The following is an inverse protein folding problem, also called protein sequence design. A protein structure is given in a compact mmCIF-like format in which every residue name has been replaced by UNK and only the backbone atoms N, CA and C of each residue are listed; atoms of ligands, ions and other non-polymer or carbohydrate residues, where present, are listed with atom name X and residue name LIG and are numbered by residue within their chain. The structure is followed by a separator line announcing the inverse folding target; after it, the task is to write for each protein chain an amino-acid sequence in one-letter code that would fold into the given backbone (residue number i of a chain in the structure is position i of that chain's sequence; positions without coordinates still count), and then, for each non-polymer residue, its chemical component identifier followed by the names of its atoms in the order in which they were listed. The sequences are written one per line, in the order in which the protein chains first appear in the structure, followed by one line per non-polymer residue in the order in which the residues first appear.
data_IF_593133092307
#
_entry.id   IF_593133092307
#
_cell.length_a   1.000
_cell.length_b   1.000
_cell.length_c   1.000
_cell.angle_alpha   90.00
_cell.angle_beta   90.00
_cell.angle_gamma   90.00
#
_symmetry.space_group_name_H-M   'P 1'
#
loop_
_entity.id
_entity.type
_entity.pdbx_description
1 polymer ?
#
# COMPACT_ATOMS: atom_id res chain seq x y z
N UNK A 1 4.54 14.62 36.65
CA UNK A 1 5.45 13.64 36.33
C UNK A 1 4.45 12.42 35.92
N UNK A 2 3.85 12.19 34.93
CA UNK A 2 5.14 10.81 34.23
C UNK A 2 4.23 9.51 34.10
N UNK A 3 2.78 9.36 33.41
CA UNK A 3 2.36 7.83 33.09
C UNK A 3 2.69 7.90 31.45
N UNK A 4 3.75 7.04 32.01
CA UNK A 4 4.46 6.25 30.93
C UNK A 4 3.46 5.01 29.97
N UNK A 5 3.94 5.50 28.71
CA UNK A 5 4.00 4.30 27.66
C UNK A 5 3.51 2.88 27.97
N UNK A 6 2.27 2.76 26.84
CA UNK A 6 2.47 1.48 26.19
C UNK A 6 1.87 1.67 24.88
N UNK A 7 2.71 2.06 24.15
CA UNK A 7 3.26 1.26 22.66
C UNK A 7 3.47 -0.35 22.87
N UNK A 8 2.52 -0.62 22.83
CA UNK A 8 2.77 -2.53 22.55
C UNK A 8 3.58 -2.73 21.26
N UNK A 9 4.71 -2.35 21.64
CA UNK A 9 5.41 -3.22 20.64
C UNK A 9 6.07 -4.34 21.18
N UNK A 10 5.03 -5.72 20.75
CA UNK A 10 5.66 -7.20 21.19
C UNK A 10 5.00 -7.86 20.45
N UNK A 11 5.87 -8.33 19.60
CA UNK A 11 5.36 -9.90 19.45
C UNK A 11 6.74 -10.51 18.53
N UNK A 12 8.05 -10.45 19.62
CA UNK A 12 9.10 -11.25 19.35
C UNK A 12 8.77 -12.55 18.92
N UNK A 13 10.20 -13.25 18.34
CA UNK A 13 9.89 -14.63 16.81
C UNK A 13 9.29 -15.59 18.24
N UNK A 14 8.05 -15.81 18.78
CA UNK A 14 8.06 -17.34 19.17
C UNK A 14 6.61 -17.27 20.12
N UNK A 15 5.71 -17.28 19.39
CA UNK A 15 4.24 -18.09 19.74
C UNK A 15 3.10 -18.26 18.75
N UNK A 16 2.51 -18.96 18.68
CA UNK A 16 1.00 -18.97 18.20
C UNK A 16 0.24 -17.80 18.80
N UNK A 17 -0.67 -17.10 18.08
CA UNK A 17 -1.23 -16.08 18.46
C UNK A 17 -2.64 -16.47 19.40
N UNK A 18 -1.89 -16.33 21.04
CA UNK A 18 -3.36 -16.58 21.75
C UNK A 18 -4.51 -15.83 21.65
N UNK A 19 -5.33 -16.56 21.93
CA UNK A 19 -6.40 -15.89 21.91
C UNK A 19 -6.82 -14.78 22.74
N UNK A 20 -5.79 -14.62 23.92
CA UNK A 20 -5.90 -13.83 25.11
C UNK A 20 -5.43 -12.70 24.46
N UNK A 21 -5.03 -12.35 22.86
CA UNK A 21 -4.69 -11.17 22.43
C UNK A 21 -6.05 -10.13 21.88
N UNK A 22 -6.80 -11.19 22.03
CA UNK A 22 -8.24 -10.76 21.26
C UNK A 22 -9.09 -10.30 22.60
N UNK A 23 -8.98 -11.72 24.03
CA UNK A 23 -9.79 -11.10 24.71
C UNK A 23 -9.49 -10.71 26.14
N UNK A 24 -7.98 -10.07 26.35
CA UNK A 24 -7.74 -9.58 27.64
C UNK A 24 -8.45 -8.55 27.12
N UNK A 25 -9.60 -8.12 28.47
CA UNK A 25 -9.29 -6.08 28.32
C UNK A 25 -8.13 -5.42 29.08
N UNK A 26 -7.32 -5.14 27.99
CA UNK A 26 -5.94 -4.30 28.41
C UNK A 26 -6.13 -3.06 27.79
N UNK A 27 -7.55 -2.23 27.30
CA UNK A 27 -8.51 -1.44 27.59
C UNK A 27 -9.75 -1.28 27.32
N UNK A 28 -10.89 -0.62 28.09
CA UNK A 28 -12.22 -0.61 28.12
C UNK A 28 -12.38 0.07 26.01
N UNK A 29 -11.89 -0.32 25.90
CA UNK A 29 -11.78 0.11 23.85
C UNK A 29 -12.38 -1.65 23.20
N UNK A 30 -13.47 -1.04 22.61
CA UNK A 30 -14.56 -2.17 21.95
C UNK A 30 -13.85 -2.17 20.62
N UNK A 31 -12.84 -1.78 19.91
CA UNK A 31 -12.32 -2.13 18.49
C UNK A 31 -10.63 -1.74 18.66
N UNK A 32 -9.96 -2.63 17.40
CA UNK A 32 -8.52 -2.58 17.33
C UNK A 32 -8.49 -1.98 16.18
N UNK A 33 -6.89 -1.34 15.85
CA UNK A 33 -6.43 -1.04 14.69
C UNK A 33 -5.40 -1.43 14.02
N UNK A 34 -5.57 -2.66 13.55
CA UNK A 34 -4.02 -3.25 13.27
C UNK A 34 -3.26 -3.29 11.95
N UNK A 35 -2.34 -2.39 11.67
CA UNK A 35 -1.34 -1.50 10.89
C UNK A 35 -0.76 -3.06 10.29
N UNK A 36 -0.40 -4.00 9.17
CA UNK A 36 -0.04 -4.99 9.04
C UNK A 36 0.94 -4.27 7.67
N UNK A 37 2.45 -4.14 8.11
CA UNK A 37 3.23 -3.04 7.45
C UNK A 37 4.53 -4.25 6.86
N UNK A 38 5.09 -3.64 6.14
CA UNK A 38 6.39 -4.28 6.14
C UNK A 38 7.63 -3.09 6.23
N UNK A 39 9.08 -2.91 6.85
CA UNK A 39 9.62 -2.42 6.88
C UNK A 39 10.28 -1.36 6.11
N UNK A 40 10.06 -2.40 4.31
CA UNK A 40 10.26 -1.73 3.18
C UNK A 40 9.11 -1.29 2.62
N UNK A 41 8.24 -1.01 2.92
CA UNK A 41 7.12 -0.37 2.54
C UNK A 41 6.93 1.18 2.75
N UNK A 42 7.46 2.23 1.39
CA UNK A 42 6.89 3.50 1.29
C UNK A 42 6.04 4.02 1.27
N UNK A 43 4.83 3.13 1.15
CA UNK A 43 3.59 3.44 1.65
C UNK A 43 3.20 3.15 3.17
N UNK A 44 3.66 2.50 3.30
CA UNK A 44 3.39 2.62 4.91
C UNK A 44 3.94 3.43 6.01
N UNK A 45 5.76 3.85 5.82
CA UNK A 45 5.83 5.16 5.95
C UNK A 45 5.20 6.20 6.21
N UNK A 46 4.82 6.15 4.65
CA UNK A 46 3.85 7.76 4.50
C UNK A 46 2.52 7.69 5.32
N UNK A 47 1.86 6.24 5.40
CA UNK A 47 0.62 5.72 6.16
C UNK A 47 1.18 6.56 7.39
N UNK A 48 2.63 6.00 8.28
CA UNK A 48 2.59 6.37 9.76
C UNK A 48 2.92 7.90 9.62
N UNK A 49 3.67 8.20 8.97
CA UNK A 49 3.84 9.86 9.12
C UNK A 49 2.41 10.77 8.74
N UNK A 50 1.43 10.46 7.88
CA UNK A 50 0.67 11.34 7.37
C UNK A 50 -0.45 11.64 8.69
N UNK A 51 -0.92 9.34 8.83
CA UNK A 51 -2.35 9.50 9.90
C UNK A 51 -2.16 9.25 11.14
N UNK A 52 -0.74 8.43 11.19
CA UNK A 52 -0.77 7.99 12.69
C UNK A 52 0.10 8.66 13.35
N UNK A 53 0.77 9.51 12.75
CA UNK A 53 1.18 10.74 13.39
C UNK A 53 0.69 11.98 14.17
N UNK A 54 -0.74 12.06 12.82
CA UNK A 54 -1.79 12.96 12.57
C UNK A 54 -2.34 13.70 13.86
N UNK A 55 -3.16 14.56 14.05
CA UNK A 55 -3.66 15.14 14.80
C UNK A 55 -4.96 14.77 15.30
N UNK A 56 -5.52 13.95 14.28
CA UNK A 56 -6.83 12.99 14.05
C UNK A 56 -6.49 11.75 15.09
N UNK A 57 -5.51 11.10 14.94
CA UNK A 57 -4.95 10.06 15.34
C UNK A 57 -4.47 10.76 16.65
N UNK A 58 -4.12 11.39 17.44
CA UNK A 58 -3.53 11.63 18.31
C UNK A 58 -4.79 12.10 19.82
N UNK A 59 -5.98 12.13 18.82
CA UNK A 59 -7.45 12.39 19.93
C UNK A 59 -8.04 11.58 19.74
N UNK A 60 -7.66 10.39 18.43
CA UNK A 60 -8.32 9.29 18.80
C UNK A 60 -7.48 8.20 19.11
N UNK A 61 -6.23 7.95 19.38
CA UNK A 61 -6.07 6.75 19.47
C UNK A 61 -6.61 6.27 21.28
N UNK A 62 -6.95 6.91 22.31
CA UNK A 62 -7.64 6.26 22.79
C UNK A 62 -8.95 5.24 23.18
N UNK A 63 -9.23 5.51 21.52
CA UNK A 63 -10.64 4.66 21.08
C UNK A 63 -10.49 3.35 20.80
N UNK A 64 -9.06 3.25 20.39
CA UNK A 64 -8.30 1.89 19.67
C UNK A 64 -7.81 0.95 20.50
N UNK A 65 -7.53 0.09 20.46
CA UNK A 65 -6.30 -0.93 20.70
C UNK A 65 -5.34 -0.58 19.39
N UNK A 66 -4.32 0.02 19.53
CA UNK A 66 -3.41 -0.25 18.35
C UNK A 66 -2.39 -0.92 17.82
N UNK A 67 -2.10 -2.19 17.24
CA UNK A 67 -1.01 -2.82 16.92
C UNK A 67 -0.81 -2.71 15.43
N UNK A 68 0.97 -2.58 15.60
CA UNK A 68 1.87 -2.63 14.20
C UNK A 68 2.47 -4.10 14.12
N UNK A 69 2.25 -4.99 12.99
CA UNK A 69 2.51 -5.86 12.61
C UNK A 69 3.43 -6.11 11.78
N UNK A 70 4.70 -6.45 11.49
CA UNK A 70 5.48 -6.41 10.91
C UNK A 70 5.04 -7.92 10.02
N UNK A 71 5.07 -7.83 8.55
CA UNK A 71 4.68 -8.93 7.43
C UNK A 71 5.59 -10.46 7.20
N UNK A 72 6.73 -9.49 7.86
CA UNK A 72 8.09 -10.11 7.51
C UNK A 72 9.09 -11.32 8.67
N UNK A 73 7.81 -10.99 9.51
CA UNK A 73 8.09 -11.66 11.18
C UNK A 73 7.09 -12.89 10.81
N UNK A 74 6.60 -14.09 11.84
CA UNK A 74 6.31 -15.44 11.76
C UNK A 74 4.87 -15.02 12.55
N UNK A 75 4.79 -13.87 12.78
CA UNK A 75 3.68 -12.99 13.53
C UNK A 75 2.76 -12.29 12.53
N UNK A 76 3.31 -11.89 11.50
CA UNK A 76 2.85 -11.42 10.38
C UNK A 76 2.59 -12.48 9.11
N UNK A 77 2.93 -13.40 9.36
CA UNK A 77 2.21 -14.33 8.32
C UNK A 77 1.04 -15.04 9.11
N UNK A 78 0.93 -15.07 10.39
CA UNK A 78 -0.37 -15.37 10.98
C UNK A 78 -1.41 -14.37 10.69
N UNK A 79 -1.12 -13.54 11.02
CA UNK A 79 -2.05 -12.02 10.28
C UNK A 79 -2.71 -12.31 8.81
N UNK A 80 -0.94 -12.06 8.40
CA UNK A 80 -1.60 -12.48 6.46
C UNK A 80 -2.64 -13.91 6.29
N UNK A 81 -2.28 -15.10 6.53
CA UNK A 81 -3.36 -16.32 6.58
C UNK A 81 -4.54 -16.01 7.13
N UNK A 82 -4.76 -14.98 8.43
CA UNK A 82 -6.17 -15.33 9.15
C UNK A 82 -6.56 -14.04 8.39
N UNK A 83 -6.17 -13.33 8.24
CA UNK A 83 -7.26 -12.14 7.54
C UNK A 83 -6.62 -11.58 6.29
N UNK A 84 -6.64 -12.86 5.54
CA UNK A 84 -5.96 -12.65 4.06
C UNK A 84 -4.99 -11.23 3.39
N UNK A 85 -4.34 -11.03 4.35
CA UNK A 85 -3.21 -9.83 4.30
C UNK A 85 -2.26 -10.30 2.55
N UNK A 86 -2.87 -9.24 1.88
CA UNK A 86 -2.28 -9.38 0.55
C UNK A 86 -1.24 -8.87 0.11
N UNK A 87 -1.13 -7.70 0.75
CA UNK A 87 -0.04 -6.55 0.27
C UNK A 87 -0.32 -5.75 1.40
N UNK A 88 1.09 -4.37 1.06
CA UNK A 88 1.26 -3.69 2.43
C UNK A 88 1.31 -2.39 2.36
N UNK A 89 0.58 -1.33 2.58
CA UNK A 89 0.06 -1.32 3.74
C UNK A 89 -1.28 -2.08 3.70
N UNK A 90 -1.76 -3.04 4.74
CA UNK A 90 -3.09 -3.41 5.25
C UNK A 90 -3.22 -3.07 6.72
N UNK A 91 -4.30 -1.81 6.52
CA UNK A 91 -4.88 -1.59 7.97
C UNK A 91 -6.34 -2.19 8.35
N UNK A 92 -6.15 -3.01 9.35
CA UNK A 92 -7.30 -3.62 9.53
C UNK A 92 -7.69 -2.84 11.18
N UNK A 93 -9.64 -2.92 10.60
CA UNK A 93 -10.49 -2.66 11.74
C UNK A 93 -11.39 -3.48 12.49
N UNK A 94 -11.04 -4.02 13.62
CA UNK A 94 -11.65 -5.05 14.27
C UNK A 94 -12.67 -4.74 15.36
N UNK A 95 -13.55 -5.81 15.46
CA UNK A 95 -14.03 -5.45 17.05
C UNK A 95 -13.26 -5.97 18.31
N UNK A 96 -14.39 -6.17 19.14
CA UNK A 96 -13.88 -6.90 20.56
C UNK A 96 -13.32 -7.92 20.39
N UNK A 97 -14.14 -9.23 19.39
CA UNK A 97 -14.13 -10.29 19.16
C UNK A 97 -13.00 -10.50 18.04
N UNK A 98 -12.53 -9.74 17.45
CA UNK A 98 -10.93 -9.89 16.31
C UNK A 98 -11.71 -10.00 15.05
N UNK A 99 -13.22 -9.65 15.09
CA UNK A 99 -13.73 -9.28 13.81
C UNK A 99 -13.82 -8.37 12.75
N UNK A 100 -13.36 -8.71 11.29
CA UNK A 100 -13.26 -7.55 10.16
C UNK A 100 -14.20 -6.47 10.53
N UNK A 101 -14.63 -4.84 10.97
CA UNK A 101 -15.25 -4.23 10.63
C UNK A 101 -15.04 -3.56 9.32
N UNK A 102 -13.93 -3.34 8.90
CA UNK A 102 -12.95 -2.95 7.78
C UNK A 102 -11.84 -3.25 7.25
N UNK A 103 -11.10 -2.79 6.09
CA UNK A 103 -9.83 -2.61 5.78
C UNK A 103 -9.62 -1.38 5.40
N UNK A 104 -8.44 -1.23 5.32
CA UNK A 104 -7.56 -0.34 4.30
C UNK A 104 -6.68 -0.19 3.14
N UNK A 105 -6.63 -0.57 2.36
CA UNK A 105 -5.33 -0.99 1.76
C UNK A 105 -4.64 -0.01 0.79
N UNK A 106 -3.55 -0.28 1.47
CA UNK A 106 -2.84 1.18 0.75
C UNK A 106 -2.93 2.32 1.51
N UNK A 107 -2.12 3.02 0.95
CA UNK A 107 -2.32 4.51 1.26
C UNK A 107 -3.46 5.19 0.99
N UNK A 108 -4.00 5.80 2.57
CA UNK A 108 -4.89 6.85 1.75
C UNK A 108 -4.40 8.08 2.60
N UNK A 109 -5.60 9.54 2.31
CA UNK A 109 -5.24 10.46 3.12
C UNK A 109 -6.19 10.19 4.42
N UNK A 110 -5.44 11.30 5.77
CA UNK A 110 -6.41 11.13 6.79
C UNK A 110 -7.44 11.17 6.74
N UNK A 111 -7.92 11.85 5.89
CA UNK A 111 -9.80 12.80 5.43
C UNK A 111 -10.04 11.48 5.48
N UNK A 112 -9.57 10.62 4.07
CA UNK A 112 -10.30 9.46 4.11
C UNK A 112 -10.19 8.10 4.75
N UNK A 113 -9.00 7.91 5.01
CA UNK A 113 -8.77 7.16 6.51
C UNK A 113 -10.13 6.65 7.53
N UNK A 114 -10.09 8.28 8.24
CA UNK A 114 -10.86 8.12 9.45
C UNK A 114 -12.87 7.92 9.06
N UNK A 115 -12.87 8.87 7.49
CA UNK A 115 -13.82 8.32 6.73
C UNK A 115 -14.45 7.04 6.66
N UNK A 116 -13.78 6.15 6.35
CA UNK A 116 -13.53 4.74 6.35
C UNK A 116 -13.81 4.33 7.66
N UNK A 117 -13.47 4.34 8.65
CA UNK A 117 -12.73 4.52 9.94
C UNK A 117 -14.66 4.35 10.55
N UNK A 118 -15.06 5.51 10.63
CA UNK A 118 -16.40 5.92 11.36
C UNK A 118 -17.38 5.25 10.48
N UNK A 119 -17.33 5.22 9.12
CA UNK A 119 -18.57 4.63 8.31
C UNK A 119 -18.49 2.68 8.69
N UNK A 120 -17.54 2.09 9.41
CA UNK A 120 -16.90 0.88 9.52
C UNK A 120 -17.96 0.69 10.88
N UNK A 121 -17.49 1.94 11.92
CA UNK A 121 -18.24 1.52 13.37
C UNK A 121 -19.46 2.03 13.18
N UNK A 122 -20.23 2.42 12.32
CA UNK A 122 -21.87 2.71 12.37
C UNK A 122 -22.41 1.92 11.52
N UNK A 123 -21.61 0.94 10.80
CA UNK A 123 -22.06 0.44 9.81
C UNK A 123 -22.08 -1.54 9.88
N UNK A 124 -21.62 -2.00 10.83
CA UNK A 124 -21.16 -3.23 11.30
C UNK A 124 -20.03 -3.84 10.54
N UNK A 125 -20.30 -5.08 10.39
CA UNK A 125 -19.10 -5.77 9.97
C UNK A 125 -18.62 -6.05 8.50
N UNK A 126 -17.66 -6.28 8.22
CA UNK A 126 -17.41 -6.54 6.32
C UNK A 126 -18.36 -7.96 5.94
N UNK A 127 -18.08 -8.75 6.75
CA UNK A 127 -19.40 -10.44 6.59
C UNK A 127 -20.51 -10.11 6.71
N UNK A 128 -20.86 -9.11 7.89
CA UNK A 128 -22.58 -8.58 7.44
C UNK A 128 -23.28 -8.17 6.66
N UNK A 129 -21.86 -6.79 6.15
CA UNK A 129 -22.55 -6.26 5.07
C UNK A 129 -22.19 -7.07 3.87
N UNK A 130 -21.17 -7.87 4.03
CA UNK A 130 -21.46 -9.33 2.57
C UNK A 130 -22.23 -10.09 2.79
N UNK A 131 -23.13 -9.95 4.28
CA UNK A 131 -24.58 -10.82 4.09
C UNK A 131 -25.68 -10.01 3.28
N UNK A 132 -25.76 -8.83 4.00
CA UNK A 132 -26.70 -7.63 3.52
C UNK A 132 -27.10 -7.17 2.08
N UNK A 133 -24.88 -7.75 1.47
CA UNK A 133 -25.26 -7.54 -0.34
C UNK A 133 -25.86 -8.84 -0.93
N UNK A 134 -25.74 -10.04 -0.27
CA UNK A 134 -26.13 -11.39 -0.21
C UNK A 134 -27.70 -11.67 -0.43
N UNK A 135 -28.19 -10.82 0.15
CA UNK A 135 -29.94 -9.88 0.28
C UNK A 135 -30.44 -9.02 -0.26
N UNK A 136 -29.39 -8.33 -0.76
CA UNK A 136 -30.00 -7.29 -1.70
C UNK A 136 -30.17 -6.24 -0.93
N UNK A 137 -29.83 -5.88 0.34
CA UNK A 137 -30.05 -4.76 1.00
C UNK A 137 -29.37 -3.52 1.41
N UNK A 138 -28.44 -3.57 0.55
CA UNK A 138 -27.52 -2.33 0.85
C UNK A 138 -27.53 -1.58 -0.48
N UNK A 139 -27.75 -0.04 -0.59
CA UNK A 139 -27.64 0.30 -1.48
C UNK A 139 -26.09 0.86 -2.40
N UNK A 140 -26.54 1.45 -3.65
CA UNK A 140 -25.65 1.76 -4.33
C UNK A 140 -24.26 2.36 -3.09
N UNK A 141 -24.76 3.18 -2.70
CA UNK A 141 -23.63 4.38 -2.15
C UNK A 141 -22.79 3.25 -0.96
N UNK A 142 -23.62 2.43 -0.30
CA UNK A 142 -22.79 1.74 0.36
C UNK A 142 -22.12 0.23 0.12
N UNK A 143 -22.38 0.50 -1.43
CA UNK A 143 -21.84 -1.28 -1.96
C UNK A 143 -20.51 -0.99 -2.56
N UNK A 144 -20.09 0.02 -3.07
CA UNK A 144 -18.71 0.17 -3.24
C UNK A 144 -17.51 -0.52 -2.52
N UNK A 145 -17.59 0.11 -0.88
CA UNK A 145 -16.34 -0.58 -0.35
C UNK A 145 -16.81 -2.02 0.05
N UNK A 146 -17.59 -2.41 0.01
CA UNK A 146 -18.23 -3.98 0.49
C UNK A 146 -17.44 -4.40 -1.00
N UNK A 147 -17.46 -4.09 -1.90
CA UNK A 147 -17.06 -5.00 -3.59
C UNK A 147 -15.63 -4.60 -3.21
N UNK A 148 -14.65 -3.59 -2.97
CA UNK A 148 -13.37 -3.31 -2.81
C UNK A 148 -12.84 -4.16 -1.69
N UNK A 149 -13.58 -4.31 -0.35
CA UNK A 149 -13.27 -5.24 0.61
C UNK A 149 -13.14 -7.03 0.35
N UNK A 150 -14.35 -6.96 -0.67
CA UNK A 150 -13.92 -8.28 -1.50
C UNK A 150 -13.12 -8.50 -2.49
N UNK A 151 -12.86 -7.93 -3.44
CA UNK A 151 -11.96 -7.65 -4.13
C UNK A 151 -10.27 -8.04 -3.23
N UNK A 152 -9.91 -6.84 -2.19
CA UNK A 152 -9.06 -6.99 -1.58
C UNK A 152 -8.72 -8.82 -0.78
N UNK A 153 -10.18 -9.42 -0.23
CA UNK A 153 -9.88 -10.57 0.37
C UNK A 153 -10.08 -11.87 -0.51
N UNK A 154 -10.03 -11.14 -2.67
CA UNK A 154 -9.81 -12.26 -2.98
C UNK A 154 -11.37 -13.17 -2.74
N UNK A 155 -12.36 -12.69 -2.27
CA UNK A 155 -13.49 -13.44 -2.74
C UNK A 155 -13.82 -13.48 -3.79
N UNK A 156 -14.34 -15.00 -4.11
CA UNK A 156 -14.69 -15.86 -5.34
C UNK A 156 -16.04 -15.33 -5.79
N UNK A 157 -17.03 -14.95 -4.80
CA UNK A 157 -18.26 -14.35 -5.64
C UNK A 157 -17.89 -13.16 -6.06
N UNK A 158 -17.16 -11.75 -5.83
CA UNK A 158 -16.79 -10.69 -6.22
C UNK A 158 -17.34 -10.55 -8.29
N UNK A 159 -17.33 -11.53 -8.89
CA UNK A 159 -17.00 -11.36 -10.48
C UNK A 159 -18.82 -11.22 -10.28
N UNK A 160 -19.30 -12.14 -9.45
CA UNK A 160 -20.77 -12.34 -9.70
C UNK A 160 -21.54 -11.26 -9.25
N UNK A 161 -21.05 -10.91 -8.08
CA UNK A 161 -21.29 -8.87 -7.63
C UNK A 161 -21.56 -8.26 -8.17
N UNK A 162 -20.02 -7.99 -8.70
CA UNK A 162 -20.00 -6.95 -9.81
C UNK A 162 -20.55 -6.80 -10.94
N UNK A 163 -21.25 -8.17 -11.45
CA UNK A 163 -22.19 -8.44 -12.97
C UNK A 163 -23.20 -7.64 -12.48
N UNK A 164 -24.00 -8.18 -11.20
CA UNK A 164 -25.08 -8.17 -11.00
C UNK A 164 -25.60 -6.65 -10.47
N UNK A 165 -24.71 -5.43 -9.94
CA UNK A 165 -24.82 -4.65 -9.43
C UNK A 165 -23.95 -3.37 -10.42
N UNK A 166 -23.86 -4.06 -11.91
CA UNK A 166 -23.60 -3.08 -12.61
C UNK A 166 -24.56 -1.75 -13.33
N UNK A 167 -25.81 -1.93 -13.27
CA UNK A 167 -26.90 -1.16 -13.77
C UNK A 167 -26.66 -0.22 -12.42
N UNK A 168 -26.37 -0.55 -11.20
CA UNK A 168 -26.91 0.39 -10.23
C UNK A 168 -25.59 1.20 -9.70
N UNK A 169 -24.07 1.05 -10.30
CA UNK A 169 -23.01 1.33 -10.12
C UNK A 169 -23.02 2.96 -10.96
N UNK A 170 -22.22 3.84 -10.55
CA UNK A 170 -22.05 4.93 -11.03
C UNK A 170 -21.23 4.95 -11.97
N UNK A 171 -20.31 5.85 -13.24
CA UNK A 171 -19.51 5.45 -13.94
C UNK A 171 -18.31 5.35 -13.17
N UNK A 172 -18.07 6.31 -12.01
CA UNK A 172 -16.80 6.54 -11.25
C UNK A 172 -16.93 5.54 -10.52
N UNK A 173 -17.89 4.85 -9.88
CA UNK A 173 -17.32 3.55 -9.00
C UNK A 173 -17.69 2.47 -9.24
N UNK A 174 -17.99 2.38 -10.64
CA UNK A 174 -17.75 0.43 -11.50
C UNK A 174 -15.95 1.11 -11.98
N UNK A 175 -15.20 2.40 -12.46
CA UNK A 175 -13.93 2.73 -12.69
C UNK A 175 -13.36 2.30 -11.59
N UNK A 176 -13.77 2.64 -10.63
CA UNK A 176 -12.74 2.68 -8.88
C UNK A 176 -12.56 1.40 -8.16
N UNK A 177 -13.61 0.26 -8.94
CA UNK A 177 -13.70 -0.93 -8.53
C UNK A 177 -12.68 -1.90 -9.47
N UNK A 178 -13.24 -1.42 -10.76
CA UNK A 178 -11.92 -2.05 -11.99
C UNK A 178 -10.35 -1.65 -11.56
N UNK A 179 -10.45 -0.40 -10.92
CA UNK A 179 -9.12 -0.33 -11.26
C UNK A 179 -8.66 -1.05 -9.71
N UNK A 180 -9.61 -1.13 -8.85
CA UNK A 180 -9.04 -1.48 -7.45
C UNK A 180 -9.17 -3.50 -7.22
N UNK A 181 -10.15 -4.00 -9.09
CA UNK A 181 -9.64 -5.14 -9.04
C UNK A 181 -8.04 -5.53 -10.21
N UNK A 182 -8.44 -4.56 -11.14
CA UNK A 182 -6.51 -4.46 -11.68
C UNK A 182 -5.58 -4.60 -10.90
N UNK A 183 -5.69 -3.70 -10.02
CA UNK A 183 -4.28 -3.69 -8.78
C UNK A 183 -4.37 -5.49 -7.95
N UNK A 184 -5.27 -5.67 -7.82
CA UNK A 184 -5.22 -7.39 -6.91
C UNK A 184 -4.55 -7.75 -7.73
N UNK A 185 -4.81 -7.88 -9.14
CA UNK A 185 -4.45 -9.07 -10.43
C UNK A 185 -2.95 -9.07 -10.21
N UNK A 186 -1.96 -7.48 -9.62
CA UNK A 186 -1.07 -7.42 -9.98
C UNK A 186 -0.03 -7.48 -8.31
N UNK A 187 -0.96 -8.46 -7.83
CA UNK A 187 -0.60 -8.39 -5.88
C UNK A 187 0.69 -9.88 -6.48
N UNK A 188 1.87 -10.04 -5.62
CA UNK A 188 3.07 -10.56 -6.05
C UNK A 188 2.06 -12.09 -5.92
N UNK A 189 1.47 -12.60 -5.16
CA UNK A 189 0.99 -14.02 -5.71
C UNK A 189 0.26 -14.29 -6.48
N UNK A 190 -0.79 -13.15 -7.17
CA UNK A 190 -1.45 -13.68 -8.03
C UNK A 190 -0.56 -13.31 -9.68
N UNK A 191 -0.30 -12.40 -9.99
CA UNK A 191 0.96 -11.67 -10.79
C UNK A 191 -0.19 -12.01 -12.42
N UNK A 192 -1.10 -11.74 -12.50
CA UNK A 192 -1.95 -11.99 -13.99
C UNK A 192 -1.86 -10.15 -14.28
N UNK A 193 -0.60 -10.31 -14.92
CA UNK A 193 -0.13 -8.81 -15.51
C UNK A 193 -1.39 -8.81 -16.95
N UNK A 194 -1.83 -10.09 -17.64
CA UNK A 194 -2.41 -9.97 -18.78
C UNK A 194 -3.61 -9.36 -18.25
N UNK A 195 -4.37 -10.38 -17.43
CA UNK A 195 -5.96 -9.42 -17.15
C UNK A 195 -5.97 -7.97 -16.84
N UNK A 196 -4.69 -7.78 -15.82
CA UNK A 196 -4.73 -6.40 -15.25
C UNK A 196 -4.44 -5.43 -16.74
N UNK A 197 -3.51 -5.61 -17.29
CA UNK A 197 -3.24 -4.70 -18.55
C UNK A 197 -4.79 -4.69 -19.47
N UNK A 198 -5.56 -5.61 -19.49
CA UNK A 198 -6.93 -5.57 -20.27
C UNK A 198 -7.80 -4.43 -19.85
N UNK A 199 -7.70 -4.98 -18.41
CA UNK A 199 -8.63 -3.64 -17.69
C UNK A 199 -8.08 -2.60 -17.24
N UNK A 200 -6.87 -2.66 -17.42
CA UNK A 200 -5.94 -0.94 -17.17
C UNK A 200 -6.29 -0.21 -18.56
N UNK A 201 -6.14 -0.78 -19.62
CA UNK A 201 -6.34 -0.91 -21.12
C UNK A 201 -7.68 -0.16 -21.28
N UNK A 202 -8.88 -0.96 -20.91
CA UNK A 202 -9.94 -0.47 -21.14
C UNK A 202 -10.55 1.06 -20.14
N UNK A 203 -10.00 1.16 -18.72
CA UNK A 203 -10.63 1.92 -18.24
C UNK A 203 -9.67 3.23 -18.80
N UNK A 204 -8.30 3.18 -19.29
CA UNK A 204 -7.75 4.07 -19.71
C UNK A 204 -8.34 4.68 -21.20
N UNK A 205 -8.97 4.14 -21.75
CA UNK A 205 -9.67 4.87 -23.00
C UNK A 205 -10.87 5.73 -22.43
N UNK A 206 -11.73 4.70 -21.51
CA UNK A 206 -13.16 5.52 -20.90
C UNK A 206 -12.45 6.56 -20.64
N UNK A 207 -11.17 6.39 -19.56
CA UNK A 207 -11.17 7.49 -18.76
C UNK A 207 -10.93 9.32 -19.49
N UNK A 208 -9.94 8.68 -21.02
CA UNK A 208 -9.66 9.61 -21.92
C UNK A 208 -10.70 10.17 -22.87
N UNK A 209 -11.63 9.22 -22.77
CA UNK A 209 -13.52 9.88 -23.55
C UNK A 209 -13.85 10.87 -22.29
N UNK A 210 -14.01 10.34 -21.36
CA UNK A 210 -14.69 11.18 -20.48
C UNK A 210 -13.82 12.47 -19.97
N UNK A 211 -12.62 12.56 -19.94
CA UNK A 211 -11.51 13.58 -19.42
C UNK A 211 -11.02 13.69 -18.15
N UNK A 212 -11.54 12.57 -17.67
CA UNK A 212 -10.82 11.81 -16.42
C UNK A 212 -9.80 11.56 -15.49
N UNK A 213 -8.65 12.75 -15.81
CA UNK A 213 -7.19 13.17 -15.67
C UNK A 213 -6.83 12.65 -14.25
N UNK A 214 -7.59 12.53 -13.40
CA UNK A 214 -7.24 12.22 -11.82
C UNK A 214 -7.05 10.66 -11.87
N UNK A 215 -7.75 9.91 -13.05
CA UNK A 215 -7.85 8.92 -12.97
C UNK A 215 -6.88 8.00 -14.25
N UNK A 216 -6.39 8.81 -14.91
CA UNK A 216 -5.41 8.88 -15.98
C UNK A 216 -4.39 8.32 -15.36
N UNK A 217 -3.77 9.60 -14.43
CA UNK A 217 -3.02 9.67 -13.48
C UNK A 217 -2.51 8.26 -12.61
N UNK A 218 -3.89 7.70 -12.11
CA UNK A 218 -3.67 6.94 -10.78
C UNK A 218 -3.31 5.52 -11.61
N UNK A 219 -3.87 5.30 -13.24
CA UNK A 219 -3.60 4.17 -13.55
C UNK A 219 -1.90 3.79 -14.63
N UNK A 220 -1.61 5.11 -14.09
CA UNK A 220 -0.41 4.98 -14.71
C UNK A 220 0.79 3.82 -14.05
N UNK A 221 1.13 3.51 -12.74
CA UNK A 221 1.98 2.69 -12.26
C UNK A 221 1.49 1.41 -12.07
N UNK A 222 -0.08 1.62 -12.06
CA UNK A 222 0.03 -0.48 -12.55
C UNK A 222 -0.30 -0.85 -13.50
N UNK A 223 -0.35 0.31 -14.68
CA UNK A 223 -0.16 -0.39 -15.83
C UNK A 223 1.08 -0.76 -16.40
N UNK A 224 2.06 0.19 -16.10
CA UNK A 224 3.47 -0.27 -15.97
C UNK A 224 4.17 -1.05 -15.16
N UNK A 225 3.42 -1.50 -13.89
CA UNK A 225 3.72 -2.74 -13.34
C UNK A 225 3.07 -3.56 -14.16
N UNK A 226 1.95 -3.66 -15.27
CA UNK A 226 2.03 -4.96 -15.75
C UNK A 226 2.66 -4.89 -16.98
N UNK A 227 2.96 -4.00 -17.47
CA UNK A 227 3.91 -4.24 -19.14
C UNK A 227 5.05 -4.60 -18.37
N UNK A 228 6.01 -4.31 -17.81
CA UNK A 228 6.89 -5.01 -16.67
C UNK A 228 6.85 -6.58 -16.70
N UNK A 229 5.75 -6.66 -15.88
CA UNK A 229 5.54 -8.00 -15.73
C UNK A 229 5.36 -8.44 -16.89
N UNK A 230 4.94 -8.24 -17.72
CA UNK A 230 4.59 -9.23 -19.35
C UNK A 230 6.09 -8.94 -20.17
N UNK A 231 7.04 -8.29 -19.56
CA UNK A 231 8.10 -7.96 -20.16
C UNK A 231 7.88 -7.39 -21.69
N UNK A 232 6.61 -6.38 -21.53
CA UNK A 232 6.60 -5.32 -22.79
C UNK A 232 7.86 -4.21 -22.66
N UNK A 233 8.96 -4.55 -22.32
CA UNK A 233 9.90 -3.27 -21.91
C UNK A 233 10.17 -2.01 -22.83
N UNK A 234 10.12 -2.11 -24.18
CA UNK A 234 9.51 -1.00 -25.03
C UNK A 234 8.16 -0.31 -24.67
N UNK A 235 7.40 -0.72 -24.62
CA UNK A 235 6.29 -0.37 -24.45
C UNK A 235 6.21 0.47 -22.85
N UNK A 236 6.62 -0.09 -22.07
CA UNK A 236 7.08 0.39 -20.36
C UNK A 236 7.52 1.97 -20.60
N UNK A 237 8.71 1.42 -21.61
CA UNK A 237 9.92 2.65 -21.50
C UNK A 237 8.96 4.32 -21.98
N UNK A 238 8.30 3.65 -23.36
CA UNK A 238 7.90 4.91 -23.95
C UNK A 238 6.57 5.65 -22.85
N UNK A 239 5.65 4.49 -21.85
CA UNK A 239 5.13 5.67 -20.86
C UNK A 239 5.94 5.93 -19.90
N UNK A 240 7.14 5.20 -19.26
CA UNK A 240 7.90 5.83 -18.66
C UNK A 240 8.47 7.66 -18.75
N UNK A 241 9.04 7.53 -20.19
CA UNK A 241 9.56 9.10 -20.80
C UNK A 241 7.97 9.93 -21.02
N UNK A 242 7.16 9.58 -21.00
CA UNK A 242 5.89 10.03 -21.59
C UNK A 242 5.65 10.69 -20.18
N UNK A 243 5.52 9.61 -19.19
CA UNK A 243 5.08 10.53 -17.61
C UNK A 243 6.17 11.69 -17.02
N UNK A 244 7.59 11.76 -17.52
CA UNK A 244 8.57 12.41 -17.66
C UNK A 244 8.42 13.44 -18.37
N UNK A 245 7.88 13.50 -19.63
CA UNK A 245 7.66 14.83 -20.56
C UNK A 245 6.61 15.67 -19.87
N UNK A 246 5.47 15.01 -19.40
CA UNK A 246 4.39 15.81 -18.88
C UNK A 246 4.27 16.16 -17.57
N UNK A 247 5.34 15.34 -16.29
CA UNK A 247 5.97 15.83 -15.14
C UNK A 247 7.28 15.80 -15.00
N UNK A 248 7.90 16.44 -15.00
CA UNK A 248 8.91 16.88 -14.90
C UNK A 248 9.62 16.65 -13.41
N UNK A 249 8.46 16.98 -12.49
CA UNK A 249 8.89 16.42 -11.12
C UNK A 249 8.84 15.08 -10.38
N UNK A 250 8.62 14.40 -11.82
CA UNK A 250 8.20 12.55 -11.34
C UNK A 250 9.41 11.86 -11.30
N UNK A 251 10.38 12.54 -11.76
CA UNK A 251 11.80 11.52 -11.21
C UNK A 251 12.17 10.88 -10.01
N UNK A 252 11.81 11.24 -9.19
CA UNK A 252 11.28 10.38 -7.81
C UNK A 252 10.62 9.56 -7.80
N UNK A 253 9.28 9.72 -8.05
CA UNK A 253 8.76 8.49 -8.62
C UNK A 253 8.75 7.56 -9.55
N UNK A 254 9.34 7.84 -10.55
CA UNK A 254 10.02 7.04 -11.41
C UNK A 254 11.21 6.08 -11.37
N UNK A 255 12.32 6.86 -10.73
CA UNK A 255 13.06 6.25 -10.27
C UNK A 255 12.88 5.04 -9.40
N UNK A 256 11.86 5.55 -8.17
CA UNK A 256 11.36 4.61 -7.38
C UNK A 256 10.95 2.96 -8.02
N UNK A 257 10.09 3.49 -8.84
CA UNK A 257 9.35 2.33 -10.11
C UNK A 257 10.37 1.46 -10.03
N UNK A 258 11.34 2.27 -11.19
CA UNK A 258 12.52 1.36 -11.54
C UNK A 258 12.96 0.26 -10.85
N UNK A 259 13.75 0.65 -9.50
CA UNK A 259 14.61 0.41 -8.55
C UNK A 259 13.36 -0.37 -8.01
N UNK A 260 12.36 -0.41 -7.76
CA UNK A 260 11.57 -1.64 -6.95
C UNK A 260 11.45 -2.65 -8.33
N UNK A 261 11.16 -2.71 -9.79
CA UNK A 261 10.56 -3.02 -10.50
C UNK A 261 11.79 -4.50 -11.10
N UNK A 262 13.02 -3.67 -10.54
CA UNK A 262 14.45 -4.17 -11.11
C UNK A 262 14.10 -3.97 -12.87
N UNK A 263 13.74 -3.00 -13.31
CA UNK A 263 13.64 -2.10 -14.43
C UNK A 263 14.16 -1.09 -15.07
N UNK A 264 14.73 -1.31 -16.53
CA UNK A 264 15.30 0.41 -16.64
C UNK A 264 16.32 1.15 -15.55
N UNK A 265 16.79 0.51 -14.67
CA UNK A 265 17.80 0.33 -13.76
C UNK A 265 19.20 1.28 -14.23
N UNK A 266 19.67 1.36 -15.67
CA UNK A 266 20.76 2.23 -15.85
C UNK A 266 20.14 3.76 -16.11
N UNK A 267 18.90 3.53 -17.01
CA UNK A 267 18.56 4.47 -17.53
C UNK A 267 17.85 5.48 -16.10
N UNK A 268 17.27 4.98 -15.83
CA UNK A 268 16.96 5.75 -14.03
C UNK A 268 18.11 5.93 -12.79
N UNK A 269 19.03 5.68 -13.33
CA UNK A 269 20.13 5.67 -12.75
C UNK A 269 20.62 7.40 -13.38
N UNK A 270 20.78 7.28 -14.42
CA UNK A 270 20.85 8.35 -15.18
C UNK A 270 20.34 9.57 -14.65
N UNK A 271 18.94 9.26 -14.61
CA UNK A 271 17.76 10.71 -14.37
C UNK A 271 17.60 10.44 -12.48
N UNK A 272 18.33 9.76 -12.06
CA UNK A 272 18.23 10.02 -10.50
C UNK A 272 19.61 10.74 -10.21
N UNK A 273 21.13 10.38 -11.08
CA UNK A 273 22.04 11.57 -11.15
C UNK A 273 21.87 12.58 -11.57
N UNK A 274 21.00 13.50 -12.65
CA UNK A 274 20.89 14.53 -13.10
C UNK A 274 19.83 15.57 -12.13
N UNK A 275 18.91 14.41 -11.53
CA UNK A 275 18.04 15.24 -10.58
C UNK A 275 18.71 15.68 -9.00
N UNK A 276 19.68 14.75 -8.76
CA UNK A 276 20.93 15.05 -7.60
C UNK A 276 21.78 16.71 -8.04
N UNK A 277 22.17 16.73 -9.51
CA UNK A 277 22.75 17.60 -9.57
C UNK A 277 22.04 19.25 -9.12
N UNK A 278 20.74 19.17 -9.35
CA UNK A 278 19.70 19.88 -9.46
C UNK A 278 19.44 20.11 -7.98
N UNK A 279 19.19 18.93 -6.84
CA UNK A 279 19.17 19.36 -5.70
C UNK A 279 19.75 18.30 -4.52
N UNK A 280 21.13 18.66 -4.84
CA UNK A 280 22.22 17.70 -4.33
C UNK A 280 22.05 17.00 -2.83
N UNK A 281 21.05 17.78 -1.81
CA UNK A 281 20.41 17.59 -0.23
C UNK A 281 19.50 17.03 -0.04
N UNK A 282 19.07 16.27 -1.24
CA UNK A 282 17.85 14.84 -1.57
C UNK A 282 18.14 14.04 -1.00
N UNK A 283 17.76 13.42 0.17
CA UNK A 283 18.06 12.29 0.79
C UNK A 283 16.87 11.05 0.32
N UNK A 284 16.04 11.26 -0.43
CA UNK A 284 14.71 10.21 -0.62
C UNK A 284 15.40 10.10 -2.01
N UNK A 285 16.33 11.18 -2.95
CA UNK A 285 16.75 10.96 -4.39
C UNK A 285 17.97 9.97 -3.93
N UNK A 286 18.80 9.93 -3.13
CA UNK A 286 19.97 9.11 -2.86
C UNK A 286 19.54 7.74 -2.61
N UNK A 287 18.49 7.66 -1.64
CA UNK A 287 17.69 6.38 -1.31
C UNK A 287 17.34 5.45 -2.62
N UNK A 288 16.85 6.54 -3.69
CA UNK A 288 16.52 5.59 -4.36
C UNK A 288 17.32 5.17 -5.43
N UNK A 289 18.60 6.23 -5.71
CA UNK A 289 19.47 5.85 -6.29
C UNK A 289 20.87 4.20 -5.52
N UNK A 290 20.56 4.57 -4.40
CA UNK A 290 20.92 3.75 -3.92
C UNK A 290 20.52 2.11 -4.10
N UNK A 291 18.86 2.15 -4.14
CA UNK A 291 18.18 0.92 -4.71
C UNK A 291 18.24 0.72 -6.08
N UNK A 292 18.71 1.82 -6.94
CA UNK A 292 19.32 1.27 -8.49
C UNK A 292 20.82 0.70 -8.38
N UNK A 293 21.46 0.80 -7.61
CA UNK A 293 22.92 0.58 -7.63
C UNK A 293 22.94 -0.85 -7.12
N UNK A 294 22.77 -0.90 -6.09
CA UNK A 294 22.39 -2.63 -5.51
C UNK A 294 21.59 -3.43 -6.37
N UNK A 295 20.39 -2.88 -7.26
CA UNK A 295 19.58 -3.67 -8.29
C UNK A 295 20.97 -4.25 -9.79
N UNK A 296 21.70 -3.26 -9.79
CA UNK A 296 22.80 -3.51 -10.72
C UNK A 296 23.90 -4.28 -10.15
N UNK A 297 24.16 -4.94 -8.95
CA UNK A 297 25.49 -5.17 -8.05
C UNK A 297 26.55 -4.32 -7.93
N UNK A 298 26.11 -3.55 -7.43
CA UNK A 298 27.02 -2.18 -7.27
C UNK A 298 26.66 -1.57 -5.64
N UNK A 299 26.86 -2.31 -4.63
CA UNK A 299 26.91 -2.65 -3.19
C UNK A 299 27.67 -1.63 -2.58
N UNK A 300 28.63 -1.33 -2.48
CA UNK A 300 29.67 -0.27 -2.07
C UNK A 300 29.03 0.87 -2.23
N UNK A 301 28.70 1.15 -3.47
CA UNK A 301 28.15 2.47 -4.05
C UNK A 301 26.99 2.92 -3.62
N UNK A 302 25.34 1.79 -3.76
CA UNK A 302 24.65 1.74 -2.83
C UNK A 302 24.76 2.32 -1.13
N UNK A 303 25.54 1.70 -0.55
CA UNK A 303 26.06 1.75 0.74
C UNK A 303 26.32 3.30 0.95
N UNK A 304 27.18 4.09 0.01
CA UNK A 304 28.10 5.07 -0.05
C UNK A 304 27.02 6.69 -0.32
N UNK A 305 25.83 6.10 -1.02
CA UNK A 305 24.42 6.96 -1.30
C UNK A 305 23.83 7.21 0.09
N UNK A 306 23.57 5.47 0.40
CA UNK A 306 22.84 5.84 2.11
C UNK A 306 23.49 6.45 2.74
N UNK A 307 24.64 6.71 3.35
CA UNK A 307 25.46 6.92 4.14
C UNK A 307 25.36 8.68 3.83
N UNK A 308 25.57 9.27 2.86
CA UNK A 308 25.71 10.37 1.85
C UNK A 308 23.86 10.82 3.00
N UNK A 309 22.82 9.72 2.41
CA UNK A 309 21.28 10.18 2.66
C UNK A 309 21.24 10.12 4.30
N UNK A 310 21.98 9.51 4.98
CA UNK A 310 21.36 9.71 6.56
C UNK A 310 22.25 10.99 6.91
N UNK A 311 23.04 11.28 6.48
CA UNK A 311 23.65 12.82 6.84
C UNK A 311 22.39 13.63 6.82
N UNK A 312 22.10 13.66 5.97
CA UNK A 312 20.87 14.63 4.98
C UNK A 312 19.70 14.64 6.30
N UNK A 313 19.15 13.08 6.57
CA UNK A 313 18.47 12.74 7.20
C UNK A 313 18.74 11.87 8.05
N UNK A 314 18.90 12.28 9.29
CA UNK A 314 19.59 11.46 10.53
C UNK A 314 18.58 10.20 11.37
N UNK A 315 17.30 10.72 11.25
CA UNK A 315 16.17 10.32 12.25
C UNK A 315 15.52 9.86 11.32
N UNK A 316 15.67 9.16 10.21
CA UNK A 316 14.57 8.35 9.47
C UNK A 316 15.39 6.78 9.44
N UNK A 317 14.38 5.96 10.44
CA UNK A 317 14.33 4.75 10.60
C UNK A 317 14.85 4.02 8.93
N UNK A 318 14.20 4.35 7.71
CA UNK A 318 14.02 3.26 6.65
C UNK A 318 15.79 3.46 6.36
N UNK A 319 16.29 4.74 5.97
CA UNK A 319 17.73 4.89 5.25
C UNK A 319 18.62 3.88 6.08
N UNK A 320 18.34 3.93 7.37
CA UNK A 320 18.92 3.05 8.40
C UNK A 320 19.04 1.12 8.09
N UNK A 321 17.60 0.94 8.03
CA UNK A 321 17.15 -0.06 7.86
C UNK A 321 17.93 -0.73 6.39
N UNK A 322 17.99 -0.12 5.22
CA UNK A 322 18.32 -0.05 4.15
C UNK A 322 19.74 -0.47 3.77
N UNK A 323 20.55 0.47 4.61
CA UNK A 323 22.32 0.55 4.87
C UNK A 323 21.98 -1.20 5.51
N UNK A 324 21.44 -1.06 7.01
CA UNK A 324 21.71 -1.98 7.23
C UNK A 324 22.16 -3.82 6.22
N UNK A 325 20.66 -3.69 5.67
CA UNK A 325 20.58 -4.74 5.02
C UNK A 325 21.63 -4.90 3.86
N UNK A 326 21.95 -3.86 2.49
CA UNK A 326 22.69 -4.21 2.30
C UNK A 326 24.16 -4.53 2.78
N UNK A 327 24.88 -4.28 3.56
CA UNK A 327 25.90 -4.25 4.79
C UNK A 327 25.88 -6.10 5.06
N UNK A 328 24.44 -6.19 5.38
CA UNK A 328 24.48 -7.63 6.09
C UNK A 328 24.42 -8.83 4.88
N UNK A 329 23.23 -8.11 3.49
CA UNK A 329 23.18 -9.42 2.82
C UNK A 329 23.25 -8.96 1.36
N UNK A 330 24.07 -7.89 1.16
CA UNK A 330 24.21 -7.10 0.11
C UNK A 330 23.16 -7.26 -0.97
N UNK A 331 21.91 -7.05 -0.62
CA UNK A 331 20.52 -6.66 -1.01
C UNK A 331 19.64 -5.72 -0.24
N UNK A 332 19.35 -4.62 -0.60
CA UNK A 332 17.91 -4.43 -0.69
C UNK A 332 17.04 -5.04 -0.30
N UNK A 333 16.02 -4.45 0.70
CA UNK A 333 14.93 -5.10 1.60
C UNK A 333 13.84 -4.49 0.88
N UNK A 334 13.97 -4.18 -0.44
CA UNK A 334 13.08 -3.71 -1.59
C UNK A 334 12.24 -4.83 -2.72
#
# INVERSE_FOLDING_TARGET
MSTTLALIVLASANSTIPESWFSEPQSRSQYSVIDVYTPWCGPCARLDREVFQGDTFRKRRGTFRFLKVNADEAVGQLWQDRYHVVGYPTVLILDGRGRELTRIFGFVQEAEFWNRVDAALGGGHVEQQMLRLRRGELSPKNVVPVLEAMIVRGEPEYPAFRLRLENALTPQDAARLDLAFARYELIRHRKDYRNALTLLDRLRKEAQNRGEESLLKALRVPRLRALVGLKKDALAMVELERWLREEPNASGAITWFCGKQNFATKWAESLARSALKEQPKSASMLDNLALLLARQGRVEDAIDALVRARQIDPEDDWLRLHEKSLRETGKSPL
#
